data_IF_781001575399
#
_entry.id   IF_781001575399
#
_cell.length_a   1.000
_cell.length_b   1.000
_cell.length_c   1.000
_cell.angle_alpha   90.00
_cell.angle_beta   90.00
_cell.angle_gamma   90.00
#
_symmetry.space_group_name_H-M   'P 1'
#
loop_
_entity.id
_entity.type
_entity.pdbx_description
1 polymer ?
#
# COMPACT_ATOMS: atom_id res chain seq x y z
N UNK A 1 -2.81 -16.31 9.66
CA UNK A 1 -1.52 -15.53 9.58
C UNK A 1 -1.27 -14.58 9.78
N UNK A 2 -2.62 -13.58 8.59
CA UNK A 2 -2.74 -11.98 9.20
C UNK A 2 -4.36 -11.59 9.16
N UNK A 3 -4.84 -10.76 9.81
CA UNK A 3 -5.89 -10.22 9.76
C UNK A 3 -6.30 -8.93 8.73
N UNK A 4 -5.75 -9.06 7.29
CA UNK A 4 -5.72 -7.93 6.43
C UNK A 4 -6.73 -6.61 6.85
N UNK A 5 -8.17 -7.04 6.82
CA UNK A 5 -9.13 -6.11 7.01
C UNK A 5 -8.75 -5.51 8.46
N UNK A 6 -8.55 -6.42 9.47
CA UNK A 6 -8.37 -5.73 10.64
C UNK A 6 -7.03 -4.68 10.54
N UNK A 7 -5.98 -5.33 10.18
CA UNK A 7 -4.79 -4.37 9.30
C UNK A 7 -4.93 -3.33 8.86
N UNK A 8 -5.75 -2.84 7.67
CA UNK A 8 -6.37 -1.79 7.56
C UNK A 8 -7.12 -0.94 8.13
N UNK A 9 -8.30 -1.27 9.20
CA UNK A 9 -8.93 -0.78 10.32
C UNK A 9 -7.73 -0.24 11.36
N UNK A 10 -6.95 -0.81 11.60
CA UNK A 10 -5.91 -0.30 13.05
C UNK A 10 -5.04 0.86 12.09
N UNK A 11 -4.90 0.60 10.78
CA UNK A 11 -4.24 1.45 10.18
C UNK A 11 -4.65 3.04 10.29
N UNK A 12 -6.31 2.69 9.71
CA UNK A 12 -7.03 3.66 9.85
C UNK A 12 -7.15 4.84 10.90
N UNK A 13 -7.16 3.92 11.89
CA UNK A 13 -7.55 4.20 13.42
C UNK A 13 -6.46 4.76 14.07
N UNK A 14 -4.86 4.73 13.50
CA UNK A 14 -3.87 5.17 14.59
C UNK A 14 -2.94 6.30 13.29
N UNK A 15 -3.74 6.22 12.13
CA UNK A 15 -3.36 7.43 11.12
C UNK A 15 -3.47 8.86 11.69
N UNK A 16 -2.32 9.65 11.34
CA UNK A 16 -2.72 11.18 12.19
C UNK A 16 -3.83 11.79 11.20
N UNK A 17 -5.05 12.75 11.01
CA UNK A 17 -5.46 13.50 9.97
C UNK A 17 -4.59 14.01 8.56
N UNK A 18 -5.19 13.78 7.48
CA UNK A 18 -4.57 14.90 6.48
C UNK A 18 -4.78 15.95 6.64
N UNK A 19 -4.17 16.66 6.02
CA UNK A 19 -4.14 18.30 6.01
C UNK A 19 -5.55 18.42 5.12
N UNK A 20 -6.28 19.91 5.89
CA UNK A 20 -7.50 20.27 5.26
C UNK A 20 -6.98 20.88 3.97
N UNK A 21 -7.71 20.37 2.71
CA UNK A 21 -7.35 21.33 1.55
C UNK A 21 -8.80 21.36 0.52
N UNK A 22 -8.61 22.26 0.16
CA UNK A 22 -10.20 22.60 -0.95
C UNK A 22 -10.39 21.85 -1.53
N UNK A 23 -11.57 21.44 -2.09
CA UNK A 23 -11.80 20.38 -2.95
C UNK A 23 -10.80 20.86 -4.59
N UNK A 24 -11.07 22.29 -5.00
CA UNK A 24 -10.46 22.93 -5.97
C UNK A 24 -8.75 22.52 -6.10
N UNK A 25 -7.90 22.99 -4.87
CA UNK A 25 -6.65 22.78 -4.45
C UNK A 25 -6.17 21.38 -4.55
N UNK A 26 -6.96 20.23 -3.94
CA UNK A 26 -6.88 19.00 -4.37
C UNK A 26 -7.28 18.40 -5.68
N UNK A 27 -7.97 18.84 -6.54
CA UNK A 27 -7.97 18.52 -7.77
C UNK A 27 -6.90 19.13 -8.74
N UNK A 28 -6.52 20.42 -8.37
CA UNK A 28 -5.11 20.96 -9.22
C UNK A 28 -3.85 20.20 -8.73
N UNK A 29 -3.93 19.66 -7.98
CA UNK A 29 -2.78 19.10 -7.23
C UNK A 29 -2.73 17.66 -7.84
N UNK A 30 -3.95 17.37 -8.34
CA UNK A 30 -4.12 15.75 -9.03
C UNK A 30 -3.35 15.98 -10.42
N UNK A 31 -3.80 17.15 -10.86
CA UNK A 31 -3.78 17.17 -12.33
C UNK A 31 -2.01 17.61 -12.25
N UNK A 32 -1.51 18.47 -11.37
CA UNK A 32 0.17 19.22 -11.60
C UNK A 32 0.99 17.86 -11.57
N UNK A 33 0.57 16.93 -10.04
CA UNK A 33 1.36 15.41 -9.97
C UNK A 33 1.11 14.36 -11.08
N UNK A 34 -0.12 14.29 -12.46
CA UNK A 34 0.16 13.70 -13.47
C UNK A 34 0.87 14.22 -14.82
N UNK A 35 0.81 15.98 -14.58
CA UNK A 35 0.84 15.93 -15.83
C UNK A 35 2.92 15.85 -15.48
N UNK A 36 3.54 15.98 -14.37
CA UNK A 36 4.57 15.91 -13.69
C UNK A 36 5.21 14.39 -13.94
N UNK A 37 4.53 13.77 -13.93
CA UNK A 37 4.53 12.11 -14.04
C UNK A 37 4.96 11.93 -15.34
N UNK A 38 4.14 12.44 -16.42
CA UNK A 38 4.12 12.14 -17.86
C UNK A 38 5.88 13.03 -18.84
N UNK A 39 5.73 13.77 -17.70
CA UNK A 39 6.99 14.56 -18.17
C UNK A 39 8.23 14.51 -17.24
N UNK A 40 7.90 13.44 -16.80
CA UNK A 40 9.61 12.64 -16.47
C UNK A 40 9.34 11.54 -16.61
N UNK A 41 9.09 10.88 -17.32
CA UNK A 41 9.19 9.85 -17.81
C UNK A 41 9.92 10.41 -19.46
N UNK A 42 10.00 11.44 -20.35
CA UNK A 42 10.76 12.10 -21.14
C UNK A 42 12.18 12.10 -20.52
N UNK A 43 12.19 13.05 -19.42
CA UNK A 43 13.01 13.01 -19.04
C UNK A 43 14.32 11.92 -18.53
N UNK A 44 13.67 11.10 -18.02
CA UNK A 44 14.39 9.82 -17.22
C UNK A 44 14.97 8.97 -18.93
N UNK A 45 13.99 8.70 -20.19
CA UNK A 45 14.52 7.95 -21.11
C UNK A 45 15.56 9.07 -21.92
N UNK A 46 15.24 10.36 -21.89
CA UNK A 46 16.07 10.97 -22.63
C UNK A 46 17.75 10.76 -21.92
N UNK A 47 17.95 10.52 -20.71
CA UNK A 47 19.53 10.97 -19.85
C UNK A 47 19.73 9.49 -19.67
N UNK A 48 18.80 8.55 -19.82
CA UNK A 48 19.48 6.80 -19.18
C UNK A 48 19.50 6.09 -20.78
N UNK A 49 18.63 6.55 -21.79
CA UNK A 49 18.49 5.90 -22.58
C UNK A 49 17.86 4.47 -22.85
N UNK A 50 17.49 3.94 -21.70
CA UNK A 50 16.37 3.23 -21.84
C UNK A 50 15.48 3.49 -22.33
N UNK A 51 14.57 2.73 -23.42
CA UNK A 51 13.28 3.01 -23.37
C UNK A 51 12.43 1.30 -23.10
N UNK A 52 11.87 1.74 -22.09
CA UNK A 52 10.47 0.76 -21.87
C UNK A 52 9.19 0.91 -22.46
N UNK A 53 8.20 0.43 -23.20
CA UNK A 53 7.17 0.51 -23.47
C UNK A 53 6.62 1.23 -22.52
N UNK A 54 5.58 2.33 -22.81
CA UNK A 54 4.80 3.07 -22.18
C UNK A 54 4.20 2.22 -21.19
N UNK A 55 3.87 2.70 -19.39
CA UNK A 55 3.63 1.63 -18.56
C UNK A 55 2.15 2.14 -18.96
N UNK A 56 1.44 0.25 -19.26
CA UNK A 56 0.05 0.04 -19.22
C UNK A 56 -0.67 0.24 -17.78
N UNK A 57 -0.06 0.17 -17.01
CA UNK A 57 -0.72 0.99 -15.99
C UNK A 57 -0.73 2.60 -15.49
N UNK A 58 -2.13 2.80 -15.37
CA UNK A 58 -1.90 4.41 -15.35
C UNK A 58 -1.72 5.28 -13.81
N UNK A 59 -0.86 6.17 -13.88
CA UNK A 59 -0.34 6.84 -12.70
C UNK A 59 -1.09 6.66 -11.41
N UNK A 60 -0.96 6.15 -10.25
CA UNK A 60 -2.15 6.30 -8.66
C UNK A 60 -1.91 7.51 -8.15
N UNK A 61 -2.87 8.27 -7.88
CA UNK A 61 -2.99 9.59 -7.15
C UNK A 61 -3.70 8.99 -5.73
N UNK A 62 -2.76 8.75 -4.44
CA UNK A 62 -3.59 8.16 -3.60
C UNK A 62 -3.73 9.05 -2.58
N UNK A 63 -4.36 8.96 -1.66
CA UNK A 63 -3.97 9.45 -0.06
C UNK A 63 -3.42 8.65 0.48
N UNK A 64 -3.69 8.86 1.86
CA UNK A 64 -2.74 7.88 3.00
C UNK A 64 -3.57 6.50 3.21
N UNK A 65 -4.84 6.60 3.25
CA UNK A 65 -6.05 5.60 3.29
C UNK A 65 -5.57 4.59 2.06
N UNK A 66 -5.68 5.12 0.69
CA UNK A 66 -5.65 4.90 -0.82
C UNK A 66 -4.32 4.02 -0.94
N UNK A 67 -3.26 4.71 -0.18
CA UNK A 67 -1.60 4.01 0.01
C UNK A 67 -1.85 2.63 0.97
N UNK A 68 -2.61 2.83 2.43
CA UNK A 68 -2.15 1.79 3.43
C UNK A 68 -3.09 0.58 2.21
N UNK A 69 -4.26 0.68 1.71
CA UNK A 69 -5.36 -0.37 1.50
C UNK A 69 -4.87 -0.82 -0.30
N UNK A 70 -3.95 -0.10 -0.89
CA UNK A 70 -3.12 -0.78 -2.30
C UNK A 70 -1.67 -1.44 -1.63
N UNK A 71 -0.86 -1.47 -0.54
CA UNK A 71 -0.29 -2.20 -0.45
C UNK A 71 -0.70 -3.09 0.54
N UNK A 72 -1.28 -3.09 1.65
CA UNK A 72 -2.24 -4.70 1.75
C UNK A 72 -2.64 -5.19 1.20
N UNK A 73 -3.21 -5.09 -0.15
CA UNK A 73 -3.31 -6.15 -1.10
C UNK A 73 -2.26 -6.54 -1.87
N UNK A 74 -1.26 -5.87 -2.07
CA UNK A 74 -0.19 -6.40 -2.44
C UNK A 74 0.32 -7.16 -1.64
N UNK A 75 0.30 -6.86 -0.53
CA UNK A 75 1.15 -7.49 0.40
C UNK A 75 0.55 -8.74 0.87
N UNK A 76 -0.87 -8.88 0.55
CA UNK A 76 -1.75 -9.90 0.88
C UNK A 76 -1.05 -11.04 -0.11
N UNK A 77 -0.88 -10.32 -1.83
CA UNK A 77 -0.90 -11.53 -2.83
C UNK A 77 0.38 -11.80 -2.51
N UNK A 78 1.73 -10.74 -2.47
CA UNK A 78 3.02 -11.72 -2.71
C UNK A 78 3.28 -12.34 -1.51
N UNK A 79 2.99 -12.34 -0.34
CA UNK A 79 2.80 -13.42 1.11
C UNK A 79 2.23 -14.25 1.04
N UNK A 80 1.18 -14.74 0.00
CA UNK A 80 0.11 -16.13 -0.16
C UNK A 80 1.56 -16.98 -0.12
N UNK A 81 2.53 -17.10 -1.19
CA UNK A 81 3.12 -18.69 -1.23
C UNK A 81 3.91 -18.65 0.01
N UNK A 82 4.18 -17.48 0.74
CA UNK A 82 5.17 -18.06 2.22
C UNK A 82 4.00 -18.43 2.98
N UNK A 83 3.03 -18.22 2.87
CA UNK A 83 2.07 -18.60 4.28
C UNK A 83 1.46 -19.63 3.37
N UNK A 84 1.55 -20.27 2.41
CA UNK A 84 1.07 -21.51 2.11
C UNK A 84 2.17 -22.91 2.44
N UNK A 85 3.95 -22.21 2.27
CA UNK A 85 4.79 -23.21 2.86
C UNK A 85 4.68 -23.66 4.37
N UNK A 86 3.85 -22.05 5.04
CA UNK A 86 4.34 -22.59 6.29
C UNK A 86 3.12 -23.60 7.23
N UNK A 87 1.92 -23.18 6.60
CA UNK A 87 0.50 -24.38 6.40
C UNK A 87 1.19 -25.68 5.93
N UNK A 88 1.65 -25.98 5.20
CA UNK A 88 2.64 -27.16 5.15
C UNK A 88 2.85 -27.70 5.91
N UNK A 89 4.24 -26.24 6.04
CA UNK A 89 5.00 -27.42 7.33
C UNK A 89 5.02 -27.88 8.71
N UNK A 90 4.16 -26.35 9.30
CA UNK A 90 3.60 -26.91 10.57
C UNK A 90 2.30 -27.32 10.82
N UNK A 91 1.60 -28.14 9.48
CA UNK A 91 0.41 -28.31 9.31
C UNK A 91 -0.93 -27.25 10.13
N UNK A 92 -2.40 -27.11 9.58
CA UNK A 92 -3.23 -26.24 10.16
C UNK A 92 -3.09 -25.67 11.38
N UNK A 93 -2.99 -24.49 11.80
CA UNK A 93 -2.89 -24.54 13.34
C UNK A 93 -4.47 -24.65 13.91
N UNK A 94 -5.14 -25.16 14.80
CA UNK A 94 -6.46 -24.97 15.57
C UNK A 94 -7.07 -23.75 15.90
N UNK A 95 -8.45 -24.12 14.92
CA UNK A 95 -8.98 -22.83 14.73
C UNK A 95 -8.92 -21.87 15.73
N UNK A 96 -8.96 -22.02 16.90
CA UNK A 96 -8.91 -21.26 18.07
C UNK A 96 -7.21 -19.97 18.01
N UNK A 97 -6.61 -20.79 17.51
CA UNK A 97 -5.05 -20.43 17.91
C UNK A 97 -4.75 -19.41 16.52
N UNK A 98 -5.25 -19.99 15.74
CA UNK A 98 -5.27 -19.70 13.80
C UNK A 98 -5.91 -18.48 13.90
N UNK A 99 -7.02 -17.86 14.67
CA UNK A 99 -7.83 -16.65 14.60
C UNK A 99 -6.92 -15.80 15.94
N UNK A 100 -6.92 -16.23 16.52
CA UNK A 100 -5.82 -15.50 17.51
C UNK A 100 -4.65 -15.04 17.53
N UNK A 101 -3.65 -15.55 16.51
CA UNK A 101 -2.65 -15.01 15.88
C UNK A 101 -3.02 -14.18 14.46
N UNK A 102 -3.97 -14.41 13.67
CA UNK A 102 -4.25 -14.10 12.84
C UNK A 102 -4.63 -12.12 13.17
N UNK A 103 -5.29 -11.92 14.17
CA UNK A 103 -5.77 -10.68 14.69
C UNK A 103 -4.18 -10.16 15.20
N UNK A 104 -3.36 -10.57 16.17
CA UNK A 104 -2.43 -10.47 16.75
C UNK A 104 -1.11 -9.41 15.31
N UNK A 105 -0.71 -10.66 14.38
CA UNK A 105 -0.01 -10.27 13.60
C UNK A 105 -1.41 -8.89 12.27
N UNK A 106 -2.32 -8.89 12.31
CA UNK A 106 -3.54 -7.96 11.70
C UNK A 106 -2.93 -6.59 12.47
N UNK A 107 -3.19 -5.96 13.92
CA UNK A 107 -2.74 -5.30 14.68
C UNK A 107 -1.44 -4.67 14.51
N UNK A 108 -0.28 -5.74 14.35
CA UNK A 108 1.38 -5.24 14.33
C UNK A 108 1.43 -4.60 13.24
N UNK A 109 0.52 -5.59 11.94
CA UNK A 109 0.70 -4.80 10.07
C UNK A 109 -0.26 -3.43 10.42
N UNK A 110 -1.00 -3.85 11.08
CA UNK A 110 -1.89 -2.17 10.49
C UNK A 110 -0.84 -1.01 11.27
N UNK A 111 -0.22 -1.35 12.59
CA UNK A 111 0.31 -0.52 13.07
C UNK A 111 1.64 0.28 12.32
N UNK A 112 2.33 -1.03 11.72
CA UNK A 112 3.39 -1.04 10.48
C UNK A 112 2.82 0.15 9.69
N UNK A 113 1.53 -0.40 9.04
CA UNK A 113 1.03 0.41 7.98
C UNK A 113 1.21 1.91 8.08
N UNK A 114 0.09 2.57 9.32
CA UNK A 114 0.18 3.55 9.55
C UNK A 114 1.32 4.45 9.88
N UNK A 115 2.50 3.83 10.17
CA UNK A 115 3.54 4.64 10.53
C UNK A 115 4.62 4.73 9.04
N UNK A 116 4.13 4.13 8.55
CA UNK A 116 4.69 3.93 6.94
C UNK A 116 4.32 5.20 6.07
N UNK A 117 2.79 4.95 5.77
CA UNK A 117 1.88 5.94 5.30
C UNK A 117 2.19 7.03 5.32
N UNK A 118 2.80 7.75 6.92
CA UNK A 118 3.11 8.89 7.19
C UNK A 118 4.72 9.52 6.77
N UNK A 119 5.02 8.23 5.63
CA UNK A 119 6.61 8.68 5.63
C UNK A 119 6.84 8.43 3.96
N UNK A 120 6.09 7.63 3.46
CA UNK A 120 6.12 7.36 2.14
C UNK A 120 5.05 8.28 1.48
N UNK A 121 6.15 9.06 0.44
CA UNK A 121 5.97 9.62 -0.95
C UNK A 121 5.77 9.75 -2.05
N UNK A 122 5.82 8.08 -2.53
CA UNK A 122 5.25 7.67 -3.36
C UNK A 122 6.12 6.06 -3.86
N UNK A 123 6.02 5.93 -5.36
CA UNK A 123 6.33 4.82 -5.52
C UNK A 123 7.78 4.77 -6.43
#
# INVERSE_FOLDING_TARGET
MVDWDLAVATAKRLMQPSPQVSRDEAQQTVEDLRKAASVAEGHVRAYTGLHAESATAPVLIVDRMGWVQANADGFKLVLRPLMDKVVEKRGAPGGLTAAIGSRVTGLETGGLLAYLASKVLGQ
#
